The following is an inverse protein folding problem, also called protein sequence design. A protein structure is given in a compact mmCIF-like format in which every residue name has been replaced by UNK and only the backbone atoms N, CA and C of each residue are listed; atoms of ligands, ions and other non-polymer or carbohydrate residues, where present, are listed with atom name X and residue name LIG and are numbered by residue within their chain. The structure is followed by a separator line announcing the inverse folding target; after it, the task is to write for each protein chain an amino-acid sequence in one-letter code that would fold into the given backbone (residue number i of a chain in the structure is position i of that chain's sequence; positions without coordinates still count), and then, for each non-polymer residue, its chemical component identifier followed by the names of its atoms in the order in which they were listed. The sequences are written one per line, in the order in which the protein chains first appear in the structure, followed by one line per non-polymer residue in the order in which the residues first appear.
data_IF_300261083235
#
_entry.id   IF_300261083235
#
_cell.length_a   1.000
_cell.length_b   1.000
_cell.length_c   1.000
_cell.angle_alpha   90.00
_cell.angle_beta   90.00
_cell.angle_gamma   90.00
#
_symmetry.space_group_name_H-M   'P 1'
#
loop_
_entity.id
_entity.type
_entity.pdbx_description
1 polymer ?
#
# COMPACT_ATOMS: atom_id res chain seq x y z
N UNK A 1 -24.79 6.58 25.87
CA UNK A 1 -23.46 5.48 25.62
C UNK A 1 -23.63 5.26 24.47
N UNK A 2 -24.88 4.87 23.26
CA UNK A 2 -24.50 4.62 21.97
C UNK A 2 -23.69 4.98 21.23
N UNK A 3 -23.50 6.97 21.18
CA UNK A 3 -22.31 7.40 20.20
C UNK A 3 -20.92 6.86 20.09
N UNK A 4 -20.68 6.12 21.97
CA UNK A 4 -19.07 6.35 22.17
C UNK A 4 -18.77 5.24 21.96
N UNK A 5 -19.37 3.88 21.75
CA UNK A 5 -18.89 2.88 21.27
C UNK A 5 -18.92 2.74 19.92
N UNK A 6 -19.79 3.80 19.30
CA UNK A 6 -19.41 3.70 17.93
C UNK A 6 -18.78 4.76 17.48
N UNK A 7 -18.42 5.61 18.18
CA UNK A 7 -17.24 6.33 17.39
C UNK A 7 -15.68 5.56 18.31
N UNK A 8 -15.57 4.89 19.32
CA UNK A 8 -14.27 3.68 19.46
C UNK A 8 -14.26 3.05 18.75
N UNK A 9 -15.35 2.44 18.04
CA UNK A 9 -15.38 1.30 16.99
C UNK A 9 -14.80 2.10 15.42
N UNK A 10 -15.07 3.56 15.34
CA UNK A 10 -14.37 4.15 14.26
C UNK A 10 -13.22 4.46 14.32
N UNK A 11 -13.09 4.48 15.72
CA UNK A 11 -10.89 4.81 15.19
C UNK A 11 -10.12 3.71 15.82
N UNK A 12 -10.84 2.51 16.29
CA UNK A 12 -10.27 1.29 16.04
C UNK A 12 -10.04 1.15 14.44
N UNK A 13 -11.04 0.95 13.76
CA UNK A 13 -11.05 0.57 12.72
C UNK A 13 -10.02 1.43 11.44
N UNK A 14 -10.42 2.89 11.68
CA UNK A 14 -9.28 3.47 11.28
C UNK A 14 -7.95 3.00 11.52
N UNK A 15 -7.60 2.76 12.54
CA UNK A 15 -6.29 3.03 12.75
C UNK A 15 -5.93 1.33 12.31
N UNK A 16 -6.55 0.56 12.41
CA UNK A 16 -6.54 -1.10 11.70
C UNK A 16 -6.49 -0.46 10.01
N UNK A 17 -7.04 0.05 9.30
CA UNK A 17 -6.74 0.06 7.83
C UNK A 17 -5.52 1.29 7.77
N UNK A 18 -5.17 1.93 8.59
CA UNK A 18 -3.70 2.38 8.47
C UNK A 18 -2.45 1.17 8.07
N UNK A 19 -2.54 0.41 9.26
CA UNK A 19 -1.85 -0.50 8.99
C UNK A 19 -1.77 -1.71 7.57
N UNK A 20 -2.77 -1.14 6.56
CA UNK A 20 -2.68 -2.07 5.31
C UNK A 20 -2.04 -0.98 4.23
N UNK A 21 -1.57 0.37 4.81
CA UNK A 21 -0.77 1.07 4.07
C UNK A 21 0.81 0.88 3.96
N UNK A 22 0.72 0.16 5.25
CA UNK A 22 2.34 -0.04 5.81
C UNK A 22 2.69 -1.95 5.04
N UNK A 23 1.94 -2.61 5.21
CA UNK A 23 1.47 -3.67 4.38
C UNK A 23 2.00 -3.80 2.85
N UNK A 24 1.35 -2.36 2.28
CA UNK A 24 1.57 -2.54 0.83
C UNK A 24 2.82 -1.84 0.52
N UNK A 25 3.69 -1.11 1.34
CA UNK A 25 5.39 -0.73 1.32
C UNK A 25 6.59 -1.75 1.33
N UNK A 26 6.00 -2.64 2.12
CA UNK A 26 6.80 -3.97 1.74
C UNK A 26 6.31 -5.42 0.38
N UNK A 27 5.24 -4.70 0.23
CA UNK A 27 4.70 -4.82 -1.62
C UNK A 27 5.99 -4.52 -2.44
N UNK A 28 5.73 -2.96 -2.38
CA UNK A 28 6.66 -2.14 -3.40
C UNK A 28 8.06 -2.57 -2.88
N UNK A 29 8.29 -2.63 -1.74
CA UNK A 29 9.96 -2.48 -1.54
C UNK A 29 10.41 -4.16 -2.08
N UNK A 30 9.45 -5.22 -2.07
CA UNK A 30 9.79 -6.65 -2.53
C UNK A 30 9.59 -6.15 -4.20
N UNK A 31 9.05 -5.92 -4.56
CA UNK A 31 8.90 -5.99 -6.69
C UNK A 31 9.93 -5.04 -6.65
N UNK A 32 10.76 -3.97 -5.80
CA UNK A 32 11.72 -2.87 -6.55
C UNK A 32 13.26 -3.88 -6.28
N UNK A 33 13.00 -4.63 -4.96
CA UNK A 33 14.23 -5.08 -4.71
C UNK A 33 14.58 -6.40 -5.53
N UNK A 34 13.78 -6.96 -5.92
CA UNK A 34 13.33 -8.16 -7.17
C UNK A 34 14.18 -7.24 -8.25
N UNK A 35 13.63 -6.18 -8.80
CA UNK A 35 13.86 -5.54 -10.06
C UNK A 35 15.29 -5.39 -10.07
N UNK A 36 15.79 -4.73 -8.74
CA UNK A 36 17.03 -4.58 -8.11
C UNK A 36 18.20 -5.50 -8.48
N UNK A 37 17.85 -6.46 -7.97
CA UNK A 37 18.50 -7.79 -7.98
C UNK A 37 18.50 -8.20 -9.39
N UNK A 38 17.73 -7.88 -10.37
CA UNK A 38 17.92 -8.29 -11.46
C UNK A 38 18.54 -7.51 -12.43
N UNK A 39 18.19 -6.37 -12.37
CA UNK A 39 19.18 -5.62 -13.05
C UNK A 39 20.38 -5.69 -12.88
N UNK A 40 21.16 -5.83 -11.57
CA UNK A 40 22.12 -6.35 -11.52
C UNK A 40 22.62 -7.07 -12.24
N UNK A 41 22.35 -7.94 -12.19
CA UNK A 41 22.76 -9.14 -12.87
C UNK A 41 23.08 -9.19 -14.67
N UNK A 42 21.81 -8.13 -15.30
CA UNK A 42 21.94 -8.21 -16.80
C UNK A 42 21.08 -6.54 -17.03
N UNK A 43 22.10 -5.54 -16.67
CA UNK A 43 21.79 -4.28 -17.04
C UNK A 43 21.39 -3.69 -18.46
N UNK A 44 22.02 -4.57 -19.53
CA UNK A 44 21.34 -3.84 -21.06
C UNK A 44 19.83 -4.24 -20.74
N UNK A 45 19.70 -5.87 -20.27
CA UNK A 45 17.83 -5.84 -20.12
C UNK A 45 17.03 -5.14 -19.26
N UNK A 46 17.69 -4.54 -18.23
CA UNK A 46 17.16 -3.84 -17.22
C UNK A 46 15.81 -2.58 -17.78
N UNK A 47 16.33 -1.48 -18.70
CA UNK A 47 15.75 -0.61 -19.23
C UNK A 47 14.30 -0.89 -19.84
N UNK A 48 14.39 -2.04 -20.49
CA UNK A 48 13.34 -2.45 -21.07
C UNK A 48 11.98 -3.44 -20.01
N UNK A 49 12.77 -3.64 -18.60
CA UNK A 49 11.35 -3.95 -17.79
C UNK A 49 10.91 -2.73 -17.09
N UNK A 50 11.31 -1.28 -16.97
CA UNK A 50 10.66 -0.44 -16.42
C UNK A 50 9.72 -0.59 -16.14
N UNK A 51 9.23 -0.81 -17.37
CA UNK A 51 7.52 -0.52 -17.34
C UNK A 51 6.60 -1.51 -16.13
N UNK A 52 7.17 -2.48 -16.77
CA UNK A 52 6.59 -3.85 -15.93
C UNK A 52 6.70 -3.78 -14.24
N UNK A 53 7.85 -2.82 -13.67
CA UNK A 53 8.24 -2.79 -12.73
C UNK A 53 7.49 -1.58 -12.01
N UNK A 54 6.75 -0.51 -12.87
CA UNK A 54 6.16 0.48 -12.41
C UNK A 54 4.48 -0.11 -12.57
N UNK A 55 4.35 -1.12 -13.53
CA UNK A 55 3.02 -1.83 -13.19
C UNK A 55 3.07 -2.22 -11.98
N UNK A 56 3.92 -3.22 -11.67
CA UNK A 56 4.18 -4.42 -10.34
C UNK A 56 3.62 -3.15 -9.03
N UNK A 57 4.59 -2.33 -9.13
CA UNK A 57 4.27 -1.31 -7.81
C UNK A 57 3.35 -0.25 -8.13
N UNK A 58 2.37 0.39 -9.06
CA UNK A 58 1.35 0.37 -9.07
C UNK A 58 0.18 -0.43 -8.41
N UNK A 59 0.32 -1.80 -8.79
CA UNK A 59 -0.72 -3.01 -8.35
C UNK A 59 -0.53 -2.96 -6.61
N UNK A 60 0.80 -2.85 -6.25
CA UNK A 60 1.24 -2.68 -4.89
C UNK A 60 0.69 -1.88 -4.00
N UNK A 61 1.00 -0.51 -4.62
CA UNK A 61 0.49 0.85 -3.96
C UNK A 61 -1.24 1.16 -3.64
N UNK A 62 -1.57 0.17 -4.96
CA UNK A 62 -3.51 0.20 -4.86
C UNK A 62 -4.22 -0.36 -3.88
N UNK A 63 -3.68 -1.32 -3.07
CA UNK A 63 -3.88 -1.59 -2.11
C UNK A 63 -3.80 -0.92 -0.76
N UNK A 64 -2.59 -0.14 -0.67
CA UNK A 64 -2.02 0.75 0.37
C UNK A 64 -3.58 1.90 0.35
N UNK A 65 -3.15 2.58 -0.94
CA UNK A 65 -4.18 4.05 -1.34
C UNK A 65 -5.22 3.59 -1.09
N UNK A 66 -5.97 2.56 -0.88
CA UNK A 66 -7.02 1.52 -1.04
C UNK A 66 -7.61 1.74 0.61
N UNK A 67 -6.63 1.16 1.50
CA UNK A 67 -6.65 1.08 2.89
C UNK A 67 -6.78 2.74 3.50
N UNK A 68 -5.80 2.97 2.85
CA UNK A 68 -5.86 4.63 3.64
C UNK A 68 -7.42 5.16 3.17
N UNK A 69 -7.45 5.09 2.13
CA UNK A 69 -9.00 5.75 1.66
C UNK A 69 -10.04 5.43 2.77
N UNK A 70 -9.71 3.50 3.10
CA UNK A 70 -11.24 3.53 4.08
C UNK A 70 -11.09 4.02 5.99
N UNK A 71 -9.20 4.43 5.78
CA UNK A 71 -9.09 5.16 7.25
C UNK A 71 -9.61 6.56 6.86
N UNK A 72 -9.64 7.46 5.79
CA UNK A 72 -10.01 8.14 5.86
C UNK A 72 -11.85 8.48 5.75
N UNK A 73 -12.36 7.48 5.15
CA UNK A 73 -13.60 7.41 5.00
C UNK A 73 -14.42 7.72 6.96
N UNK A 74 -13.60 6.66 7.09
CA UNK A 74 -13.58 6.50 9.24
C UNK A 74 -13.44 7.51 10.15
N UNK A 75 -12.69 8.35 9.50
CA UNK A 75 -12.70 9.59 10.89
C UNK A 75 -13.39 10.51 10.06
N UNK A 76 -13.56 11.03 8.79
CA UNK A 76 -14.25 12.71 7.92
C UNK A 76 -15.00 12.00 7.42
N UNK A 77 -15.78 10.94 6.99
CA UNK A 77 -17.17 11.16 6.51
C UNK A 77 -18.03 9.93 6.91
N UNK A 78 -17.60 9.61 7.65
CA UNK A 78 -18.62 8.13 8.64
C UNK A 78 -18.63 9.04 9.85
#
# INVERSE_FOLDING_TARGET
MEGDIAQMGQFVGAGMAAIGSGAAAIGVGHVAGNYLAGALRNPSAAASQTATLFIGLAFAEALGIFAFLVALLLMFAV
#
